data_IF_054611392215
#
_entry.id   IF_054611392215
#
_cell.length_a   1.000
_cell.length_b   1.000
_cell.length_c   1.000
_cell.angle_alpha   90.00
_cell.angle_beta   90.00
_cell.angle_gamma   90.00
#
_symmetry.space_group_name_H-M   'P 1'
#
loop_
_entity.id
_entity.type
_entity.pdbx_description
1 polymer ?
#
# COMPACT_ATOMS: atom_id res chain seq x y z
N UNK A 1 -30.23 -61.29 7.11
CA UNK A 1 -29.89 -61.62 6.20
C UNK A 1 -28.68 -60.98 5.02
N UNK A 2 -27.91 -61.14 4.89
CA UNK A 2 -27.36 -62.30 4.06
C UNK A 2 -25.50 -61.80 4.00
N UNK A 3 -24.41 -62.45 4.82
CA UNK A 3 -23.51 -63.49 4.36
C UNK A 3 -23.07 -63.11 3.05
N UNK A 4 -21.74 -62.53 2.61
CA UNK A 4 -20.65 -63.70 3.19
C UNK A 4 -19.55 -63.26 3.15
N UNK A 5 -18.74 -64.18 4.24
CA UNK A 5 -16.73 -63.88 4.05
C UNK A 5 -16.30 -64.51 3.06
N UNK A 6 -15.27 -64.31 2.26
CA UNK A 6 -13.76 -65.62 2.59
C UNK A 6 -12.39 -64.92 2.67
N UNK A 7 -11.97 -64.83 3.79
CA UNK A 7 -10.48 -65.02 4.01
C UNK A 7 -9.97 -65.99 2.91
N UNK A 8 -8.82 -65.64 2.78
CA UNK A 8 -7.82 -67.05 2.59
C UNK A 8 -5.91 -66.60 2.17
N UNK A 9 -5.60 -66.84 3.17
CA UNK A 9 -4.47 -66.52 3.36
C UNK A 9 -3.23 -67.25 2.66
N UNK A 10 -1.38 -66.70 2.73
CA UNK A 10 -0.43 -66.96 2.60
C UNK A 10 0.16 -67.45 1.28
N UNK A 11 1.20 -66.49 0.73
CA UNK A 11 2.23 -67.11 -0.33
C UNK A 11 2.99 -66.05 -0.41
N UNK A 12 4.18 -66.54 0.86
CA UNK A 12 5.62 -66.12 0.35
C UNK A 12 6.00 -66.26 -0.76
N UNK A 13 6.93 -65.15 -1.70
CA UNK A 13 7.95 -65.28 -2.46
C UNK A 13 8.69 -64.03 -2.69
N UNK A 14 9.62 -64.00 -2.18
CA UNK A 14 10.86 -63.78 -2.13
C UNK A 14 11.96 -63.32 -3.52
N UNK A 15 12.00 -62.18 -4.05
CA UNK A 15 12.52 -61.93 -5.41
C UNK A 15 13.53 -60.92 -5.40
N UNK A 16 14.53 -60.60 -4.97
CA UNK A 16 15.37 -59.46 -5.48
C UNK A 16 15.89 -59.11 -6.57
N UNK A 17 15.44 -57.78 -6.58
CA UNK A 17 15.95 -57.31 -8.31
C UNK A 17 15.73 -56.11 -8.20
N UNK A 18 16.63 -55.44 -7.57
CA UNK A 18 17.18 -53.86 -7.28
C UNK A 18 17.86 -53.71 -8.92
N UNK A 19 16.98 -52.96 -9.67
CA UNK A 19 17.32 -52.10 -10.94
C UNK A 19 17.55 -50.41 -10.42
N UNK A 20 18.54 -49.72 -10.31
CA UNK A 20 18.71 -48.39 -10.18
C UNK A 20 17.99 -47.78 -11.44
N UNK A 21 16.51 -47.39 -11.46
CA UNK A 21 16.29 -46.44 -12.49
C UNK A 21 15.55 -45.02 -11.87
N UNK A 22 16.47 -43.76 -11.53
CA UNK A 22 16.20 -42.91 -11.07
C UNK A 22 15.50 -42.02 -12.17
N UNK A 23 13.86 -41.89 -12.34
CA UNK A 23 13.20 -41.41 -13.30
C UNK A 23 13.00 -40.08 -12.07
N UNK A 24 13.18 -38.86 -12.31
CA UNK A 24 12.96 -37.64 -11.50
C UNK A 24 11.63 -37.23 -11.04
N UNK A 25 11.11 -37.53 -10.07
CA UNK A 25 9.78 -37.12 -9.43
C UNK A 25 10.31 -36.06 -8.99
N UNK A 26 10.76 -34.76 -9.27
CA UNK A 26 10.70 -33.67 -8.57
C UNK A 26 9.35 -33.10 -7.75
N UNK A 27 9.29 -33.82 -6.33
CA UNK A 27 8.17 -33.37 -5.43
C UNK A 27 8.81 -32.00 -5.17
N UNK A 28 8.24 -31.01 -5.61
CA UNK A 28 7.90 -29.98 -5.35
C UNK A 28 7.29 -29.94 -4.05
N UNK A 29 7.89 -29.98 -3.12
CA UNK A 29 7.31 -29.34 -1.85
C UNK A 29 7.52 -28.12 -1.48
N UNK A 30 5.67 -27.36 -1.52
CA UNK A 30 5.36 -26.31 -1.41
C UNK A 30 6.31 -25.93 -0.03
N UNK A 31 7.37 -25.53 -0.03
CA UNK A 31 8.07 -24.85 1.37
C UNK A 31 7.26 -23.73 1.57
N UNK A 32 6.40 -23.61 2.44
CA UNK A 32 6.09 -22.25 2.55
C UNK A 32 7.63 -20.91 2.95
N UNK A 33 7.88 -20.13 2.64
CA UNK A 33 9.15 -19.25 2.46
C UNK A 33 8.92 -18.58 3.66
N UNK A 34 7.60 -18.22 4.35
CA UNK A 34 7.50 -17.34 5.34
C UNK A 34 8.07 -17.43 6.44
N UNK A 35 8.97 -18.33 6.73
CA UNK A 35 9.39 -18.51 8.69
C UNK A 35 10.97 -19.61 8.18
N UNK A 36 11.84 -18.95 7.36
CA UNK A 36 13.12 -19.27 7.39
C UNK A 36 14.36 -17.85 7.18
N UNK A 37 14.56 -16.97 8.57
CA UNK A 37 15.25 -16.00 8.72
C UNK A 37 15.46 -15.71 10.09
N UNK A 38 17.09 -15.43 10.31
CA UNK A 38 17.25 -14.69 11.72
C UNK A 38 16.03 -13.79 11.93
N UNK A 39 15.69 -13.42 13.41
CA UNK A 39 15.04 -12.07 13.92
C UNK A 39 15.82 -10.97 13.03
N UNK A 40 17.02 -10.59 12.86
CA UNK A 40 17.59 -9.77 12.12
C UNK A 40 16.84 -9.52 10.29
N UNK A 41 17.30 -10.85 9.87
CA UNK A 41 16.99 -10.76 8.38
C UNK A 41 15.09 -10.85 8.15
N UNK A 42 14.71 -11.34 9.35
CA UNK A 42 13.17 -10.69 9.06
C UNK A 42 12.50 -9.43 9.45
N UNK A 43 13.43 -8.59 9.66
CA UNK A 43 13.24 -7.15 10.11
C UNK A 43 13.83 -6.51 8.91
N UNK A 44 14.55 -6.76 8.42
CA UNK A 44 15.53 -6.52 7.01
C UNK A 44 14.34 -6.75 5.98
N UNK A 45 13.45 -7.54 6.02
CA UNK A 45 12.81 -8.14 4.50
C UNK A 45 11.98 -7.64 5.04
N UNK A 46 11.38 -7.15 6.11
CA UNK A 46 10.12 -6.50 6.40
C UNK A 46 10.20 -4.97 5.72
N UNK A 47 11.38 -4.33 6.04
CA UNK A 47 12.22 -3.13 5.93
C UNK A 47 11.84 -2.88 3.86
N UNK A 48 12.44 -3.96 3.44
CA UNK A 48 12.39 -3.38 1.96
C UNK A 48 11.35 -4.18 1.13
N UNK A 49 10.57 -4.98 2.02
CA UNK A 49 9.10 -5.21 1.31
C UNK A 49 8.39 -3.64 1.65
N UNK A 50 8.19 -2.78 2.29
CA UNK A 50 7.63 -1.57 2.69
C UNK A 50 8.24 -0.97 1.79
N UNK A 51 9.74 -0.50 1.62
CA UNK A 51 10.33 0.00 0.22
C UNK A 51 10.04 -0.20 -0.98
N UNK A 52 9.36 -1.24 -1.13
CA UNK A 52 9.31 -1.41 -2.44
C UNK A 52 7.59 -1.34 -2.73
N UNK A 53 6.63 -0.99 -2.11
CA UNK A 53 5.19 -0.87 -2.20
C UNK A 53 5.07 -0.07 -2.96
N UNK A 54 5.70 1.56 -3.44
CA UNK A 54 5.58 2.70 -4.43
C UNK A 54 5.73 1.61 -5.69
N UNK A 55 7.01 0.69 -5.55
CA UNK A 55 7.75 0.02 -6.74
C UNK A 55 6.13 -0.64 -7.64
N UNK A 56 6.15 -2.09 -6.99
CA UNK A 56 4.79 -2.15 -7.32
C UNK A 56 3.87 -1.87 -7.65
N UNK A 57 3.14 -0.39 -6.95
CA UNK A 57 1.54 -0.53 -7.34
C UNK A 57 1.91 0.55 -8.50
N UNK A 58 3.14 1.18 -8.97
CA UNK A 58 3.81 1.71 -10.39
C UNK A 58 3.36 1.02 -11.51
N UNK A 59 4.21 -0.36 -11.04
CA UNK A 59 3.73 -1.39 -12.40
C UNK A 59 2.59 -2.33 -12.38
N UNK A 60 1.39 -1.70 -11.72
CA UNK A 60 0.32 -3.06 -11.39
C UNK A 60 -0.49 -2.38 -11.88
N UNK A 61 -1.55 -2.60 -12.65
CA UNK A 61 -2.67 -2.23 -13.61
C UNK A 61 -4.08 -1.84 -12.61
N UNK A 62 -4.28 -2.94 -11.64
CA UNK A 62 -5.35 -2.89 -10.49
C UNK A 62 -4.60 -3.46 -9.23
N UNK A 63 -5.21 -2.71 -8.34
CA UNK A 63 -5.17 -3.34 -7.35
C UNK A 63 -6.49 -4.01 -6.40
N UNK A 64 -6.47 -5.23 -6.13
CA UNK A 64 -7.41 -5.75 -5.34
C UNK A 64 -7.18 -5.72 -4.07
N UNK A 65 -8.11 -4.94 -3.18
CA UNK A 65 -8.47 -5.28 -1.95
C UNK A 65 -9.25 -6.38 -1.64
N UNK A 66 -9.26 -7.16 -0.73
CA UNK A 66 -9.68 -8.71 -0.27
C UNK A 66 -9.73 -8.84 0.78
N UNK A 67 -11.01 -8.09 1.22
CA UNK A 67 -11.75 -7.36 2.45
C UNK A 67 -13.10 -8.08 3.27
N UNK A 68 -12.95 -9.60 3.11
CA UNK A 68 -13.68 -10.37 3.48
C UNK A 68 -13.99 -10.01 5.09
N UNK A 69 -15.85 -10.30 5.42
CA UNK A 69 -15.86 -10.05 6.84
C UNK A 69 -15.56 -11.24 7.46
N UNK A 70 -14.25 -11.48 8.18
CA UNK A 70 -14.17 -13.05 9.13
C UNK A 70 -13.53 -12.04 10.46
N UNK A 71 -13.74 -13.46 11.06
CA UNK A 71 -13.29 -13.12 12.45
C UNK A 71 -11.66 -13.63 12.72
N UNK A 72 -10.92 -12.80 13.16
CA UNK A 72 -9.18 -13.36 13.18
C UNK A 72 -9.02 -13.12 14.56
N UNK A 73 -8.19 -14.01 15.07
CA UNK A 73 -7.96 -14.58 16.29
C UNK A 73 -6.58 -13.53 17.19
N UNK A 74 -7.36 -12.56 18.04
CA UNK A 74 -5.78 -11.15 18.55
C UNK A 74 -5.32 -12.24 19.98
N UNK A 75 -4.52 -12.65 19.43
CA UNK A 75 -3.24 -13.27 20.67
C UNK A 75 -2.07 -13.46 20.09
N UNK A 76 -1.30 -13.01 21.23
CA UNK A 76 0.24 -13.00 20.97
C UNK A 76 0.80 -15.07 20.96
N UNK A 77 0.39 -15.41 19.89
CA UNK A 77 0.66 -16.99 19.09
C UNK A 77 0.68 -17.94 20.64
N UNK A 78 0.61 -17.74 21.88
CA UNK A 78 1.02 -18.59 23.07
C UNK A 78 -0.39 -19.00 23.89
N UNK A 79 -1.51 -18.13 23.62
CA UNK A 79 -2.68 -18.26 24.48
C UNK A 79 -3.52 -19.26 23.70
N UNK A 80 -3.87 -20.57 24.12
CA UNK A 80 -5.03 -21.23 23.18
C UNK A 80 -6.39 -21.02 23.67
N UNK A 81 -6.14 -19.56 24.72
CA UNK A 81 -7.80 -19.12 24.95
C UNK A 81 -7.63 -17.36 24.05
N UNK A 82 -7.34 -17.46 22.77
CA UNK A 82 -7.36 -16.50 22.34
C UNK A 82 -8.69 -16.22 21.28
N UNK A 83 -9.42 -15.16 22.23
CA UNK A 83 -10.75 -14.59 22.03
C UNK A 83 -10.98 -14.01 20.56
N UNK A 84 -11.73 -15.12 19.39
CA UNK A 84 -12.26 -14.24 18.53
C UNK A 84 -12.82 -13.38 18.58
N UNK A 85 -12.89 -11.97 18.64
CA UNK A 85 -13.51 -10.67 19.41
C UNK A 85 -13.12 -9.72 18.16
N UNK A 86 -12.00 -9.54 17.35
CA UNK A 86 -12.16 -9.26 16.10
C UNK A 86 -12.39 -9.27 14.78
N UNK A 87 -13.01 -8.63 13.98
CA UNK A 87 -12.98 -8.67 12.75
C UNK A 87 -12.63 -8.18 11.46
N UNK A 88 -12.06 -9.00 10.66
CA UNK A 88 -11.29 -8.48 9.48
C UNK A 88 -12.13 -7.93 8.76
N UNK A 89 -12.78 -6.87 8.28
CA UNK A 89 -12.98 -6.39 7.50
C UNK A 89 -12.60 -5.10 6.44
N UNK A 90 -13.98 -4.98 5.62
CA UNK A 90 -13.23 -3.35 4.85
C UNK A 90 -12.83 -2.43 5.70
N UNK A 91 -13.85 -1.86 6.63
CA UNK A 91 -13.47 -0.63 7.95
C UNK A 91 -12.26 -1.67 8.59
N UNK A 92 -11.82 -2.12 9.06
CA UNK A 92 -10.46 -2.62 9.69
C UNK A 92 -9.43 -2.30 8.81
N UNK A 93 -9.44 -2.73 7.00
CA UNK A 93 -8.56 -2.79 6.15
C UNK A 93 -8.36 -1.35 5.91
N UNK A 94 -9.78 -0.29 5.87
CA UNK A 94 -9.24 1.07 5.90
C UNK A 94 -8.52 1.86 6.81
N UNK A 95 -9.01 1.57 8.11
CA UNK A 95 -7.91 2.31 9.25
C UNK A 95 -6.65 1.51 9.24
N UNK A 96 -6.04 0.64 8.85
CA UNK A 96 -4.25 0.23 8.92
C UNK A 96 -3.69 1.31 8.20
N UNK A 97 -2.97 1.56 8.60
CA UNK A 97 -1.52 2.95 8.35
C UNK A 97 -1.21 2.13 6.90
N UNK A 98 -0.19 1.24 6.79
CA UNK A 98 0.09 0.22 6.03
C UNK A 98 -1.44 0.11 4.84
N UNK A 99 -2.09 0.16 4.61
CA UNK A 99 -2.89 -0.10 3.48
C UNK A 99 -3.41 1.06 3.05
N UNK A 100 -3.88 2.19 3.52
CA UNK A 100 -3.85 3.21 3.50
C UNK A 100 -2.90 4.17 2.40
N UNK A 101 -1.65 3.88 3.29
CA UNK A 101 0.06 3.89 2.11
C UNK A 101 -0.74 3.18 0.43
N UNK A 102 -0.90 2.01 0.70
CA UNK A 102 -0.94 1.31 -0.73
C UNK A 102 -1.93 1.90 -1.39
N UNK A 103 -3.08 2.56 -0.82
CA UNK A 103 -4.12 3.78 -1.89
C UNK A 103 -3.64 4.36 -1.97
N UNK A 104 -2.80 4.96 -1.40
CA UNK A 104 -1.80 6.31 -1.82
C UNK A 104 -0.66 6.01 -2.81
N UNK A 105 -0.24 5.28 -2.67
CA UNK A 105 0.46 4.90 -4.06
C UNK A 105 -0.28 4.74 -5.31
N UNK A 106 -1.02 3.84 -5.16
CA UNK A 106 -1.94 3.83 -6.82
C UNK A 106 -2.37 5.24 -6.85
N UNK A 107 -2.95 6.00 -5.92
CA UNK A 107 -3.86 7.16 -6.52
C UNK A 107 -2.51 7.97 -7.30
N UNK A 108 -1.42 8.22 -6.71
CA UNK A 108 -0.26 9.20 -7.22
C UNK A 108 0.49 8.58 -8.28
N UNK A 109 0.81 6.91 -8.50
CA UNK A 109 1.02 6.76 -9.49
C UNK A 109 1.02 7.40 -10.99
N UNK A 110 2.21 7.36 -11.22
CA UNK A 110 2.63 8.29 -12.31
C UNK A 110 1.38 7.93 -13.45
N UNK A 111 1.24 6.75 -14.01
CA UNK A 111 0.34 6.04 -14.68
C UNK A 111 -1.22 6.74 -15.30
N UNK A 112 -1.72 6.72 -13.57
CA UNK A 112 -2.46 7.79 -13.36
C UNK A 112 -4.13 6.90 -13.84
N UNK A 113 -4.10 5.82 -14.53
CA UNK A 113 -4.83 4.90 -14.94
C UNK A 113 -5.32 3.03 -14.46
N UNK A 114 -5.00 3.41 -12.85
CA UNK A 114 -5.85 1.92 -12.77
C UNK A 114 -6.73 1.87 -11.21
N UNK A 115 -7.50 0.81 -11.65
CA UNK A 115 -8.49 1.23 -10.58
C UNK A 115 -8.18 0.65 -9.20
N UNK A 116 -8.70 0.58 -7.78
CA UNK A 116 -8.82 -0.37 -7.07
C UNK A 116 -10.63 -0.66 -6.59
N UNK A 117 -10.10 -2.43 -6.75
CA UNK A 117 -11.55 -3.10 -7.02
C UNK A 117 -11.44 -3.83 -5.36
N UNK A 118 -12.56 -3.77 -5.07
CA UNK A 118 -12.93 -4.34 -3.46
C UNK A 118 -13.61 -5.56 -3.33
N UNK A 119 -13.09 -6.57 -3.09
CA UNK A 119 -14.33 -7.97 -2.58
C UNK A 119 -14.01 -8.22 -1.80
N UNK A 120 -15.19 -8.44 -0.97
CA UNK A 120 -15.72 -8.78 0.49
C UNK A 120 -16.42 -9.82 0.58
N UNK A 121 -16.85 -10.63 -0.31
CA UNK A 121 -17.13 -12.07 0.00
C UNK A 121 -17.26 -13.01 -1.84
N UNK A 122 -17.21 -13.93 -1.50
CA UNK A 122 -17.38 -15.04 -3.04
C UNK A 122 -18.92 -14.43 -3.75
N UNK A 123 -19.84 -14.20 -3.02
CA UNK A 123 -20.98 -13.77 -3.53
C UNK A 123 -21.35 -12.56 -3.75
N UNK A 124 -20.70 -11.74 -3.33
CA UNK A 124 -20.54 -9.81 -3.36
C UNK A 124 -20.12 -9.54 -4.65
N UNK A 125 -20.79 -8.89 -5.03
CA UNK A 125 -20.20 -8.01 -6.17
C UNK A 125 -19.44 -6.99 -6.42
N UNK A 126 -18.11 -7.47 -6.80
CA UNK A 126 -16.94 -6.49 -6.79
C UNK A 126 -17.09 -4.77 -7.77
N UNK A 127 -16.56 -4.10 -6.21
CA UNK A 127 -16.50 -2.49 -6.86
C UNK A 127 -15.64 -1.52 -6.94
N UNK A 128 -15.40 -0.48 -7.53
CA UNK A 128 -14.18 0.21 -8.01
C UNK A 128 -14.15 1.30 -6.65
N UNK A 129 -13.31 1.31 -5.66
CA UNK A 129 -13.12 2.72 -5.01
C UNK A 129 -12.83 3.80 -5.74
N UNK A 130 -13.79 4.95 -5.57
CA UNK A 130 -13.54 6.26 -6.33
C UNK A 130 -12.61 7.03 -5.55
N UNK A 131 -11.59 7.35 -6.49
CA UNK A 131 -10.49 7.98 -5.84
C UNK A 131 -10.74 9.19 -4.92
N UNK A 132 -11.71 10.37 -5.04
CA UNK A 132 -12.51 11.19 -4.22
C UNK A 132 -11.97 10.31 -2.78
N UNK A 133 -12.91 9.32 -2.32
CA UNK A 133 -12.63 8.92 -1.21
C UNK A 133 -11.14 8.08 -0.76
N UNK A 134 -10.50 8.25 -1.65
CA UNK A 134 -8.94 7.46 -1.29
C UNK A 134 -8.12 8.46 -0.95
N UNK A 135 -8.79 9.90 -1.44
CA UNK A 135 -8.27 11.26 -0.89
C UNK A 135 -8.76 11.83 1.07
N UNK A 136 -9.55 11.30 1.03
CA UNK A 136 -9.55 11.69 2.49
C UNK A 136 -8.80 10.78 3.54
N UNK A 137 -8.51 9.52 2.71
CA UNK A 137 -7.58 7.97 3.89
C UNK A 137 -6.34 8.78 4.16
N UNK A 138 -5.75 10.00 4.95
CA UNK A 138 -4.54 10.33 5.10
C UNK A 138 -3.79 9.06 5.86
N UNK A 139 -2.70 9.04 5.41
CA UNK A 139 -1.74 7.65 6.30
C UNK A 139 -1.97 7.45 7.49
N UNK A 140 -1.12 9.28 7.66
CA UNK A 140 -1.11 9.41 8.97
C UNK A 140 -1.99 9.19 9.96
N UNK A 141 -3.54 8.90 9.64
CA UNK A 141 -4.32 9.04 10.47
C UNK A 141 -4.66 7.45 10.51
N UNK A 142 -3.58 6.44 10.25
CA UNK A 142 -4.09 5.46 10.17
C UNK A 142 -3.47 4.64 11.39
N UNK A 143 -4.26 3.23 11.67
CA UNK A 143 -3.68 2.45 13.10
C UNK A 143 -2.63 1.77 12.12
N UNK A 144 -1.49 2.00 13.11
CA UNK A 144 0.20 1.62 12.91
C UNK A 144 0.31 0.12 14.12
N UNK A 145 1.04 -1.06 13.30
CA UNK A 145 0.89 -1.94 14.65
C UNK A 145 2.44 -1.85 15.11
N UNK A 146 3.34 -0.67 14.60
CA UNK A 146 3.98 -0.01 15.35
C UNK A 146 4.29 1.64 14.66
N UNK A 147 4.60 2.05 16.00
CA UNK A 147 3.99 3.89 15.32
C UNK A 147 5.22 4.37 14.90
N UNK A 148 6.43 3.64 14.98
CA UNK A 148 7.46 4.44 14.17
C UNK A 148 7.14 4.47 12.71
N UNK A 149 6.42 3.51 12.20
CA UNK A 149 6.52 3.06 10.56
C UNK A 149 5.44 4.54 10.49
N UNK A 150 4.64 5.34 10.98
CA UNK A 150 4.45 6.28 10.65
C UNK A 150 4.79 7.42 10.12
N UNK A 151 5.95 7.73 10.77
CA UNK A 151 7.52 8.50 10.28
C UNK A 151 7.34 8.34 8.96
N UNK A 152 7.96 6.69 8.50
CA UNK A 152 8.53 6.05 7.30
C UNK A 152 7.58 5.95 6.46
N UNK A 153 6.32 5.79 6.74
CA UNK A 153 5.41 5.62 5.21
C UNK A 153 5.09 7.02 4.97
N UNK A 154 4.87 8.42 6.00
CA UNK A 154 4.72 9.54 5.81
C UNK A 154 6.39 9.95 5.17
N UNK A 155 6.89 9.68 4.68
CA UNK A 155 8.32 9.67 4.17
C UNK A 155 8.33 9.85 2.84
N UNK A 156 7.44 8.02 2.74
CA UNK A 156 7.32 7.35 1.18
C UNK A 156 6.15 8.66 0.63
N UNK A 157 5.29 8.91 1.28
CA UNK A 157 4.50 9.43 0.78
C UNK A 157 4.59 10.85 0.41
N UNK A 158 5.37 11.43 0.58
CA UNK A 158 6.13 12.61 0.40
C UNK A 158 6.82 12.53 -0.61
N UNK A 159 7.75 11.42 -0.80
CA UNK A 159 8.52 11.21 -2.38
C UNK A 159 7.28 10.94 -3.05
N UNK A 160 6.53 9.97 -3.11
CA UNK A 160 5.43 9.79 -4.25
C UNK A 160 4.57 11.31 -4.54
N UNK A 161 4.16 12.09 -3.67
CA UNK A 161 3.40 13.04 -3.84
C UNK A 161 4.28 14.34 -4.91
N UNK A 162 5.55 14.10 -4.65
CA UNK A 162 6.61 14.78 -5.50
C UNK A 162 6.87 14.89 -6.35
N UNK A 163 7.58 13.15 -6.81
CA UNK A 163 7.06 12.52 -8.42
C UNK A 163 6.00 12.61 -8.81
N UNK A 164 4.82 12.57 -8.54
CA UNK A 164 3.42 13.05 -9.29
C UNK A 164 3.42 14.53 -9.64
N UNK A 165 3.76 15.47 -8.92
CA UNK A 165 3.84 16.59 -9.09
C UNK A 165 5.01 16.81 -10.02
N UNK A 166 5.99 16.83 -10.10
CA UNK A 166 7.18 16.70 -11.36
C UNK A 166 6.37 16.06 -12.54
N UNK A 167 5.53 14.94 -12.47
CA UNK A 167 4.91 14.13 -13.71
C UNK A 167 3.77 15.10 -14.41
N UNK A 168 2.83 15.49 -13.29
CA UNK A 168 1.83 16.89 -13.47
C UNK A 168 2.75 17.50 -14.33
N UNK A 169 3.31 18.46 -13.81
CA UNK A 169 4.47 19.20 -14.51
C UNK A 169 4.84 19.55 -15.99
N UNK A 170 5.62 18.61 -15.91
CA UNK A 170 6.55 17.59 -17.45
C UNK A 170 5.19 17.43 -18.29
N UNK A 171 3.67 17.27 -17.98
CA UNK A 171 2.70 16.91 -18.63
C UNK A 171 2.08 18.66 -18.96
N UNK A 172 2.44 19.63 -18.74
CA UNK A 172 1.63 21.14 -18.24
C UNK A 172 0.26 20.57 -17.97
N UNK A 173 0.11 19.55 -16.81
CA UNK A 173 -1.08 19.61 -16.20
C UNK A 173 -0.78 20.83 -14.50
N UNK A 174 -1.34 21.96 -15.49
CA UNK A 174 -1.05 22.63 -14.22
C UNK A 174 -2.41 23.03 -13.30
N UNK A 175 -3.04 22.39 -13.73
CA UNK A 175 -4.74 22.86 -12.45
C UNK A 175 -4.83 21.72 -11.12
N UNK A 176 -3.80 20.35 -11.89
CA UNK A 176 -4.09 19.38 -11.13
C UNK A 176 -2.82 19.52 -10.01
N UNK A 177 -1.29 19.63 -10.70
CA UNK A 177 -0.87 20.05 -10.20
C UNK A 177 -1.05 21.31 -9.08
N UNK A 178 -1.34 22.02 -9.06
CA UNK A 178 -1.96 23.64 -8.32
C UNK A 178 -3.00 22.62 -7.27
N UNK A 179 -4.08 21.76 -7.37
CA UNK A 179 -4.61 21.42 -7.14
C UNK A 179 -4.18 20.06 -6.19
N UNK A 180 -2.85 19.03 -6.47
CA UNK A 180 -2.48 18.64 -5.61
C UNK A 180 -2.07 19.25 -4.47
N UNK A 181 -0.98 20.62 -4.88
CA UNK A 181 -0.03 21.37 -3.86
C UNK A 181 -0.90 22.00 -3.06
N UNK A 182 -2.65 21.73 -3.33
CA UNK A 182 -3.22 22.46 -2.33
C UNK A 182 -4.32 21.69 -1.34
N UNK A 183 -4.25 20.10 -1.69
CA UNK A 183 -4.31 19.10 -0.66
C UNK A 183 -3.34 18.45 0.12
N UNK A 184 -1.86 18.79 -0.86
CA UNK A 184 -0.83 18.30 0.24
C UNK A 184 -0.78 18.38 1.33
N UNK A 185 -1.25 19.08 2.53
CA UNK A 185 -0.77 19.42 3.50
C UNK A 185 -2.09 18.44 4.42
N UNK A 186 -3.18 18.68 3.78
CA UNK A 186 -4.49 17.35 3.93
C UNK A 186 -3.82 15.99 4.00
N UNK A 187 -2.96 15.37 2.93
CA UNK A 187 -3.10 14.05 2.37
C UNK A 187 -1.72 13.79 3.35
N UNK A 188 -0.58 14.68 4.16
CA UNK A 188 0.55 14.57 5.03
C UNK A 188 -0.29 14.35 6.27
N UNK A 189 -1.09 14.90 6.46
CA UNK A 189 -1.64 15.24 8.14
C UNK A 189 -1.51 13.67 9.08
N UNK A 190 -0.91 13.48 10.49
CA UNK A 190 -0.62 13.26 11.26
C UNK A 190 0.63 11.79 11.00
N UNK A 191 1.35 12.36 9.91
CA UNK A 191 2.08 11.35 9.60
C UNK A 191 3.80 12.19 10.25
N UNK A 192 3.77 13.10 11.24
CA UNK A 192 4.85 13.86 11.58
C UNK A 192 5.92 14.15 10.96
N UNK A 193 5.76 14.34 9.62
CA UNK A 193 6.55 14.66 8.85
C UNK A 193 6.57 16.50 8.67
N UNK A 194 7.62 16.82 9.41
CA UNK A 194 8.17 18.55 9.41
C UNK A 194 8.35 18.48 8.08
N UNK A 195 8.44 19.69 7.64
CA UNK A 195 8.85 20.20 6.02
C UNK A 195 10.42 20.35 6.06
N UNK A 196 10.93 20.55 7.37
CA UNK A 196 12.32 20.29 7.40
C UNK A 196 13.64 19.30 7.44
N UNK A 197 12.67 17.83 7.48
CA UNK A 197 13.68 17.13 7.61
C UNK A 197 14.43 16.52 6.82
N UNK A 198 14.08 17.02 5.46
CA UNK A 198 14.74 16.17 3.98
C UNK A 198 15.23 17.13 3.21
N UNK A 199 16.32 17.84 3.89
CA UNK A 199 17.15 18.54 3.28
C UNK A 199 18.69 18.17 3.69
N UNK A 200 18.74 16.76 3.89
CA UNK A 200 20.31 15.58 4.31
C UNK A 200 20.46 14.71 2.82
N UNK A 201 21.75 15.16 2.28
CA UNK A 201 22.65 14.40 1.25
C UNK A 201 21.70 14.27 -0.08
N UNK A 202 21.55 14.93 -1.24
CA UNK A 202 22.02 15.20 -2.25
C UNK A 202 23.30 16.37 -2.91
N UNK A 203 24.93 15.89 -2.75
CA UNK A 203 25.21 16.90 -3.06
C UNK A 203 26.03 16.29 -4.09
N UNK A 204 25.55 16.47 -5.43
CA UNK A 204 26.11 16.43 -6.87
C UNK A 204 26.36 17.54 -7.26
N UNK A 205 27.45 18.52 -7.50
CA UNK A 205 27.65 19.68 -8.33
C UNK A 205 27.35 19.95 -9.39
N UNK A 206 26.63 21.11 -10.07
CA UNK A 206 27.01 21.85 -10.57
C UNK A 206 26.09 21.82 -11.71
N UNK A 207 24.87 22.55 -11.35
CA UNK A 207 24.86 23.92 -12.74
C UNK A 207 23.58 25.08 -12.38
N UNK A 208 23.44 26.07 -12.58
CA UNK A 208 22.94 27.11 -12.55
C UNK A 208 21.42 26.56 -12.66
N UNK A 209 20.27 27.33 -11.23
CA UNK A 209 19.13 27.44 -11.83
C UNK A 209 18.21 28.11 -10.46
N UNK A 210 18.94 29.12 -10.14
CA UNK A 210 18.34 29.74 -8.91
C UNK A 210 16.90 30.50 -9.34
N UNK A 211 16.43 30.22 -9.83
CA UNK A 211 14.74 30.47 -10.25
C UNK A 211 13.68 29.54 -10.06
N UNK A 212 13.53 28.90 -9.30
CA UNK A 212 12.36 28.79 -8.32
C UNK A 212 11.81 28.06 -7.38
N UNK A 213 12.47 29.03 -6.20
CA UNK A 213 11.90 29.36 -4.76
C UNK A 213 10.98 30.64 -4.93
N UNK A 214 10.07 30.05 -4.78
CA UNK A 214 8.48 30.64 -4.15
C UNK A 214 8.05 31.51 -5.76
N UNK A 215 7.33 30.82 -6.37
CA UNK A 215 6.65 30.73 -7.40
C UNK A 215 5.03 30.79 -7.55
N UNK A 216 4.48 31.46 -5.94
CA UNK A 216 3.86 31.98 -5.74
C UNK A 216 3.94 33.57 -6.13
N UNK A 217 4.40 34.01 -7.14
CA UNK A 217 3.94 35.65 -7.47
C UNK A 217 2.61 35.96 -7.66
N UNK A 218 2.45 36.20 -6.41
CA UNK A 218 1.01 37.26 -6.43
C UNK A 218 1.63 38.24 -7.61
N UNK A 219 0.62 38.25 -8.49
CA UNK A 219 0.81 39.71 -9.61
C UNK A 219 0.71 40.56 -8.27
N UNK A 220 1.85 41.84 -8.35
CA UNK A 220 1.79 42.93 -7.90
C UNK A 220 0.93 44.07 -7.78
N UNK A 221 -0.68 43.62 -7.92
CA UNK A 221 -1.61 44.88 -7.71
C UNK A 221 -1.56 45.76 -6.84
N UNK A 222 -1.15 46.62 -7.19
CA UNK A 222 -0.68 47.98 -6.71
C UNK A 222 -1.59 49.02 -6.55
N UNK A 223 -2.98 48.65 -6.65
CA UNK A 223 -3.92 49.07 -6.06
C UNK A 223 -4.79 48.23 -5.16
N UNK A 224 -4.63 47.22 -4.98
CA UNK A 224 -5.51 46.11 -3.72
C UNK A 224 -5.50 46.55 -2.34
N UNK A 225 -4.29 47.42 -1.74
CA UNK A 225 -4.65 47.53 -0.51
C UNK A 225 -5.27 48.41 0.31
N UNK A 226 -6.59 49.04 -0.86
CA UNK A 226 -7.28 50.14 -0.01
C UNK A 226 -8.53 49.33 0.19
N UNK A 227 -9.07 48.67 -0.88
CA UNK A 227 -10.36 47.77 -0.54
C UNK A 227 -10.66 46.83 0.78
N UNK A 228 -9.79 46.24 1.49
CA UNK A 228 -9.97 44.94 2.48
C UNK A 228 -10.84 43.72 2.17
N UNK A 229 -11.03 43.70 0.82
CA UNK A 229 -11.49 42.36 0.44
C UNK A 229 -10.23 41.47 -0.29
N UNK A 230 -10.12 39.91 0.23
CA UNK A 230 -9.57 39.26 -0.16
C UNK A 230 -10.78 38.51 -1.20
N UNK A 231 -11.12 38.21 -2.47
CA UNK A 231 -11.54 37.57 -3.44
C UNK A 231 -12.30 36.18 -2.98
N UNK A 232 -13.55 36.65 -2.52
CA UNK A 232 -14.47 35.32 -2.32
C UNK A 232 -14.74 34.80 -4.33
N UNK A 233 -13.98 33.84 -4.17
CA UNK A 233 -15.08 33.33 -5.69
C UNK A 233 -15.88 31.87 -5.52
N UNK A 234 -17.14 32.68 -5.85
CA UNK A 234 -18.58 31.56 -5.87
C UNK A 234 -18.56 30.92 -6.94
N UNK A 235 -19.11 29.94 -6.59
CA UNK A 235 -19.63 28.94 -7.58
C UNK A 235 -20.90 28.88 -8.45
N UNK A 236 -21.27 29.34 -9.35
CA UNK A 236 -22.51 29.51 -10.38
C UNK A 236 -22.94 27.84 -10.33
N UNK A 237 -23.81 27.00 -10.05
CA UNK A 237 -23.98 25.83 -10.53
C UNK A 237 -25.66 26.21 -11.27
N UNK A 238 -25.19 25.51 -12.48
CA UNK A 238 -26.55 25.75 -13.31
C UNK A 238 -27.42 24.64 -13.11
#
# INVERSE_FOLDING_TARGET
AEEGRRDTDVGNGEGEGDDDGKGGGGSTHCTDHRIHGSAGELLEGLKDAVRSIPAYMEQSSHMVVLAPTCPYRTGNGNDDDGDWRDVCDLRTWRRRGWCRLELQCRLFSARGDGSVIVVQSAEATPWLIHPLEASRMCVGQGDFSVEDDRSVTGQVLRQLIRGKEESLARRGRIFERNYLNSITPRILDGCGVTSSSIDGDDDVNGAEDGALRSGATLLPDAESEKSGWTPLRFAVIR
#
